data_IF_123514657100
#
_entry.id   IF_123514657100
#
_cell.length_a   1.000
_cell.length_b   1.000
_cell.length_c   1.000
_cell.angle_alpha   90.00
_cell.angle_beta   90.00
_cell.angle_gamma   90.00
#
_symmetry.space_group_name_H-M   'P 1'
#
loop_
_entity.id
_entity.type
_entity.pdbx_description
1 polymer ?
#
# COMPACT_ATOMS: atom_id res chain seq x y z
N UNK A 1 -13.35 3.09 26.69
CA UNK A 1 -12.27 3.97 26.83
C UNK A 1 -11.87 4.05 25.29
N UNK A 2 -12.20 5.32 24.29
CA UNK A 2 -12.28 5.06 23.57
C UNK A 2 -11.39 5.59 22.68
N UNK A 3 -10.33 4.98 21.22
CA UNK A 3 -9.07 4.67 20.73
C UNK A 3 -8.58 6.59 19.97
N UNK A 4 -9.97 7.11 20.04
CA UNK A 4 -9.87 9.31 20.15
C UNK A 4 -8.71 10.04 21.18
N UNK A 5 -9.47 9.23 22.51
CA UNK A 5 -8.67 9.99 23.68
C UNK A 5 -7.42 9.95 23.89
N UNK A 6 -6.79 8.72 23.40
CA UNK A 6 -5.53 8.25 23.20
C UNK A 6 -4.64 8.99 22.16
N UNK A 7 -5.63 9.31 21.12
CA UNK A 7 -4.67 9.57 19.95
C UNK A 7 -3.95 11.27 20.40
N UNK A 8 -5.13 11.91 21.23
CA UNK A 8 -5.58 13.91 22.01
C UNK A 8 -3.99 13.85 22.91
N UNK A 9 -4.12 12.65 23.78
CA UNK A 9 -3.65 12.91 25.12
C UNK A 9 -1.60 12.23 24.73
N UNK A 10 -1.45 11.45 23.83
CA UNK A 10 -0.20 11.12 23.33
C UNK A 10 0.59 12.21 22.70
N UNK A 11 -0.67 12.44 21.32
CA UNK A 11 0.25 14.41 20.66
C UNK A 11 0.11 15.13 21.37
N UNK A 12 -0.59 15.85 22.36
CA UNK A 12 -0.49 16.61 22.98
C UNK A 12 0.99 16.57 24.43
N UNK A 13 1.30 14.98 24.51
CA UNK A 13 2.21 15.10 25.44
C UNK A 13 3.56 15.34 24.67
N UNK A 14 3.51 14.57 23.33
CA UNK A 14 4.63 14.57 22.41
C UNK A 14 4.76 16.26 22.22
N UNK A 15 4.37 16.94 21.76
CA UNK A 15 4.24 18.28 21.37
C UNK A 15 4.51 19.42 22.30
N UNK A 16 3.88 19.18 23.91
CA UNK A 16 4.42 19.62 25.69
C UNK A 16 6.05 19.54 25.90
N UNK A 17 6.34 17.99 25.43
CA UNK A 17 7.43 17.61 25.90
C UNK A 17 8.71 18.08 25.04
N UNK A 18 8.46 18.12 23.42
CA UNK A 18 9.26 19.00 22.36
C UNK A 18 8.92 20.83 22.52
N UNK A 19 8.46 21.43 23.06
CA UNK A 19 8.47 22.63 23.49
C UNK A 19 7.67 23.09 21.89
N UNK A 20 6.61 22.46 21.43
CA UNK A 20 6.18 22.90 19.69
C UNK A 20 4.83 23.04 20.26
N UNK A 21 4.03 23.59 20.74
CA UNK A 21 2.56 23.70 21.47
C UNK A 21 2.65 25.15 20.27
N UNK A 22 2.91 26.16 20.48
CA UNK A 22 3.06 27.30 19.46
C UNK A 22 3.89 27.27 18.52
N UNK A 23 3.95 26.55 17.81
CA UNK A 23 5.24 26.31 16.59
C UNK A 23 4.20 25.66 15.69
N UNK A 24 3.73 24.79 15.79
CA UNK A 24 3.13 24.02 14.64
C UNK A 24 2.10 24.98 14.19
N UNK A 25 1.97 25.07 12.72
CA UNK A 25 1.26 25.71 12.23
C UNK A 25 0.06 25.09 11.71
N UNK A 26 -0.22 23.89 11.70
CA UNK A 26 -0.88 23.00 11.12
C UNK A 26 -0.53 21.33 11.04
N UNK A 27 -1.18 20.39 11.04
CA UNK A 27 -0.78 18.77 10.89
C UNK A 27 -1.62 18.32 9.42
N UNK A 28 -0.97 16.93 9.20
CA UNK A 28 -1.42 16.09 7.71
C UNK A 28 -1.76 14.72 8.37
N UNK A 29 -2.58 14.62 8.23
CA UNK A 29 -3.38 13.36 8.75
C UNK A 29 -4.27 12.12 7.38
N UNK A 30 -4.43 11.07 7.16
CA UNK A 30 -4.63 10.16 6.54
C UNK A 30 -5.90 10.15 6.86
N UNK A 31 -6.82 11.58 7.18
CA UNK A 31 -8.29 11.57 7.13
C UNK A 31 -8.96 10.78 7.69
N UNK A 32 -8.84 9.97 8.50
CA UNK A 32 -9.14 9.25 9.57
C UNK A 32 -10.21 9.83 10.44
N UNK A 33 -11.43 9.54 10.75
CA UNK A 33 -12.53 10.56 11.32
C UNK A 33 -12.06 10.39 13.07
N UNK A 34 -11.17 9.48 13.64
CA UNK A 34 -11.10 9.58 14.62
C UNK A 34 -9.89 10.74 15.17
N UNK A 35 -8.96 10.84 13.93
CA UNK A 35 -7.19 11.94 14.18
C UNK A 35 -8.52 13.29 13.46
N UNK A 36 -9.34 13.39 12.46
CA UNK A 36 -9.66 14.62 12.60
C UNK A 36 -10.56 15.05 13.93
N UNK A 37 -11.60 14.77 14.26
CA UNK A 37 -11.51 14.28 15.29
C UNK A 37 -10.73 14.58 16.96
N UNK A 38 -9.47 13.95 17.06
CA UNK A 38 -8.76 14.77 17.71
C UNK A 38 -7.77 15.56 17.97
N UNK A 39 -7.55 15.97 16.54
CA UNK A 39 -6.75 17.31 15.93
C UNK A 39 -7.28 18.38 16.58
N UNK A 40 -8.83 18.68 16.35
CA UNK A 40 -9.68 19.53 16.19
C UNK A 40 -9.90 19.89 18.03
N UNK A 41 -9.98 18.48 18.53
CA UNK A 41 -9.80 18.69 20.05
C UNK A 41 -8.44 19.03 20.83
N UNK A 42 -7.74 19.03 20.30
CA UNK A 42 -6.18 19.29 21.04
C UNK A 42 -6.00 20.70 21.29
N UNK A 43 -5.91 21.50 20.14
CA UNK A 43 -5.32 22.98 19.99
C UNK A 43 -5.79 23.92 18.61
N UNK A 44 -6.93 23.36 18.63
CA UNK A 44 -7.56 24.18 17.34
C UNK A 44 -6.38 24.48 15.77
N UNK A 45 -5.73 23.83 15.77
CA UNK A 45 -4.56 23.71 14.57
C UNK A 45 -5.33 23.13 13.56
N UNK A 46 -4.86 23.63 12.70
CA UNK A 46 -5.43 23.92 11.04
C UNK A 46 -5.06 21.99 10.90
N UNK A 47 -6.19 21.18 10.29
CA UNK A 47 -5.80 19.90 9.86
C UNK A 47 -5.91 19.95 7.92
N UNK A 48 -5.47 19.21 7.79
CA UNK A 48 -5.02 19.16 5.91
C UNK A 48 -5.04 17.74 6.21
N UNK A 49 -5.73 17.12 4.96
CA UNK A 49 -5.68 15.89 4.39
C UNK A 49 -4.50 15.42 3.93
N UNK A 50 -4.12 14.22 3.89
CA UNK A 50 -2.77 13.72 2.78
C UNK A 50 -3.15 13.16 1.90
N UNK A 51 -2.20 13.96 0.79
CA UNK A 51 -2.22 13.76 -0.58
C UNK A 51 -2.07 13.00 -1.03
N UNK A 52 -1.32 11.93 -0.81
CA UNK A 52 -1.16 10.91 -0.93
C UNK A 52 -2.07 9.62 -0.84
N UNK A 53 -2.98 9.79 0.81
CA UNK A 53 -3.76 9.23 0.70
C UNK A 53 -5.20 9.43 -0.30
N UNK A 54 -5.52 10.77 -0.44
CA UNK A 54 -6.55 11.01 -1.62
C UNK A 54 -6.19 10.49 -2.89
N UNK A 55 -5.10 10.41 -3.21
CA UNK A 55 -4.69 9.54 -4.40
C UNK A 55 -5.35 8.18 -4.63
N UNK A 56 -4.58 7.56 -3.75
CA UNK A 56 -4.80 6.03 -3.55
C UNK A 56 -6.34 5.98 -3.62
N UNK A 57 -7.18 6.57 -2.81
CA UNK A 57 -8.18 7.06 -2.91
C UNK A 57 -9.12 7.12 -4.38
N UNK A 58 -8.45 7.86 -4.90
CA UNK A 58 -9.13 7.94 -6.18
C UNK A 58 -8.52 6.83 -7.39
N UNK A 59 -7.43 5.91 -7.35
CA UNK A 59 -6.95 5.33 -7.73
C UNK A 59 -7.57 3.86 -7.64
N UNK A 60 -7.83 3.71 -6.32
CA UNK A 60 -8.55 2.70 -5.96
C UNK A 60 -9.96 2.69 -6.57
N UNK A 61 -10.66 3.72 -6.49
CA UNK A 61 -11.55 3.83 -7.44
C UNK A 61 -11.58 3.71 -8.74
N UNK A 62 -10.53 4.52 -9.75
CA UNK A 62 -10.76 3.95 -11.02
C UNK A 62 -10.47 2.72 -11.09
N UNK A 63 -9.52 2.07 -10.42
CA UNK A 63 -9.14 0.27 -10.48
C UNK A 63 -10.67 -0.52 -10.70
N UNK A 64 -11.59 -0.05 -9.55
CA UNK A 64 -13.39 -0.84 -9.36
C UNK A 64 -13.58 -1.03 -10.88
N UNK A 65 -13.15 -0.36 -11.71
CA UNK A 65 -14.12 -0.21 -13.32
C UNK A 65 -13.00 -1.40 -14.04
N UNK A 66 -11.47 -1.86 -13.93
CA UNK A 66 -11.32 -3.07 -14.43
C UNK A 66 -10.80 -4.17 -13.36
N UNK A 67 -11.82 -4.01 -12.26
CA UNK A 67 -11.35 -5.20 -11.17
C UNK A 67 -11.56 -6.41 -11.74
N UNK A 68 -12.34 -6.73 -12.44
CA UNK A 68 -12.65 -8.21 -13.12
C UNK A 68 -11.01 -8.67 -13.86
N UNK A 69 -10.74 -7.88 -15.21
CA UNK A 69 -9.87 -8.47 -15.15
C UNK A 69 -8.09 -8.20 -14.88
N UNK A 70 -8.41 -7.23 -13.79
CA UNK A 70 -7.10 -7.23 -12.44
C UNK A 70 -7.34 -8.99 -11.83
N UNK A 71 -8.72 -9.19 -11.30
CA UNK A 71 -9.02 -10.35 -10.66
C UNK A 71 -8.43 -11.74 -11.93
N UNK A 72 -8.57 -11.33 -12.92
CA UNK A 72 -7.97 -12.48 -13.94
C UNK A 72 -6.23 -12.57 -13.92
N UNK A 73 -5.81 -11.34 -13.76
CA UNK A 73 -4.62 -11.58 -13.60
C UNK A 73 -3.81 -11.98 -12.53
N UNK A 74 -4.56 -11.16 -11.57
CA UNK A 74 -4.51 -12.21 -10.10
C UNK A 74 -4.46 -13.13 -9.69
N UNK A 75 -5.34 -13.98 -10.34
CA UNK A 75 -5.40 -15.53 -10.85
C UNK A 75 -4.38 -16.60 -11.08
N UNK A 76 -3.83 -15.85 -12.47
CA UNK A 76 -3.22 -16.55 -13.55
C UNK A 76 -1.74 -16.09 -12.53
N UNK A 77 -1.18 -14.89 -11.82
CA UNK A 77 -0.18 -15.13 -10.97
C UNK A 77 -0.09 -15.99 -9.74
N UNK A 78 -1.14 -16.28 -9.27
CA UNK A 78 -1.31 -16.89 -8.00
C UNK A 78 -1.24 -18.18 -8.66
N UNK A 79 -1.75 -18.85 -9.71
CA UNK A 79 -1.62 -20.29 -10.51
C UNK A 79 0.18 -20.70 -10.50
N UNK A 80 0.79 -19.49 -11.53
CA UNK A 80 2.09 -19.37 -11.89
C UNK A 80 2.83 -19.49 -10.27
N UNK A 81 2.49 -18.68 -9.64
CA UNK A 81 3.32 -18.47 -8.27
C UNK A 81 3.33 -20.54 -7.66
N UNK A 82 2.02 -20.64 -7.58
CA UNK A 82 1.31 -21.81 -7.26
C UNK A 82 2.66 -23.44 -7.95
N UNK A 83 2.56 -23.23 -9.37
CA UNK A 83 2.73 -24.07 -10.18
C UNK A 83 4.51 -24.21 -9.80
N UNK A 84 5.25 -22.75 -9.40
CA UNK A 84 6.55 -22.71 -9.50
C UNK A 84 7.03 -23.33 -8.24
N UNK A 85 5.72 -23.19 -6.88
CA UNK A 85 6.37 -23.99 -5.86
C UNK A 85 6.60 -25.02 -5.69
N UNK A 86 5.38 -26.04 -6.41
CA UNK A 86 5.54 -27.30 -7.05
C UNK A 86 6.27 -27.80 -7.70
N UNK A 87 7.07 -26.65 -8.80
CA UNK A 87 8.43 -27.04 -9.59
C UNK A 87 9.81 -26.95 -8.87
N UNK A 88 9.38 -25.69 -7.69
CA UNK A 88 11.03 -25.69 -6.90
C UNK A 88 10.99 -26.81 -5.91
N UNK A 89 9.99 -28.29 -5.65
CA UNK A 89 10.17 -28.83 -5.09
C UNK A 89 10.94 -30.42 -5.99
N UNK A 90 10.48 -30.08 -7.33
CA UNK A 90 11.22 -31.04 -8.47
C UNK A 90 12.17 -30.75 -8.94
N UNK A 91 12.69 -29.43 -9.11
CA UNK A 91 13.54 -28.54 -10.04
C UNK A 91 14.29 -27.49 -9.86
N UNK A 92 15.34 -27.82 -8.56
CA UNK A 92 16.28 -26.96 -8.13
C UNK A 92 17.83 -26.90 -8.83
N UNK A 93 17.60 -27.63 -10.37
CA UNK A 93 18.80 -27.75 -10.88
C UNK A 93 18.96 -27.30 -11.85
N UNK A 94 18.11 -26.94 -12.74
CA UNK A 94 18.27 -26.52 -14.45
C UNK A 94 17.77 -25.12 -15.15
N UNK A 95 17.03 -24.66 -14.35
CA UNK A 95 15.99 -23.60 -15.37
C UNK A 95 16.95 -22.36 -15.66
N UNK A 96 18.01 -21.53 -14.37
CA UNK A 96 18.30 -20.42 -14.06
C UNK A 96 19.88 -20.09 -14.94
N UNK A 97 20.07 -20.67 -15.94
CA UNK A 97 21.59 -20.07 -16.92
C UNK A 97 21.23 -20.05 -18.27
N UNK A 98 19.92 -19.62 -18.58
CA UNK A 98 19.86 -19.21 -19.87
C UNK A 98 20.43 -17.62 -20.45
N UNK A 99 19.79 -16.93 -19.67
CA UNK A 99 19.48 -15.62 -19.65
C UNK A 99 20.14 -14.36 -19.53
N UNK A 100 21.76 -14.42 -18.24
CA UNK A 100 22.60 -13.77 -17.51
C UNK A 100 21.51 -12.69 -16.56
N UNK A 101 20.34 -12.92 -16.69
CA UNK A 101 19.43 -11.57 -16.06
C UNK A 101 18.82 -12.20 -14.81
N UNK A 102 18.59 -11.63 -13.88
CA UNK A 102 18.35 -12.29 -12.48
C UNK A 102 16.67 -12.53 -13.10
N UNK A 103 15.95 -13.96 -12.64
CA UNK A 103 14.71 -14.17 -12.81
C UNK A 103 13.75 -13.60 -12.31
N UNK A 104 13.20 -12.76 -12.98
CA UNK A 104 12.32 -11.58 -12.64
C UNK A 104 10.88 -12.55 -12.64
N UNK A 105 10.17 -12.51 -11.13
CA UNK A 105 9.09 -13.41 -10.59
C UNK A 105 8.15 -12.26 -10.92
N UNK A 106 6.92 -12.84 -10.82
CA UNK A 106 5.61 -12.20 -10.94
C UNK A 106 5.39 -12.43 -9.33
N UNK A 107 4.42 -10.68 -9.33
CA UNK A 107 4.25 -10.59 -7.24
C UNK A 107 3.10 -10.48 -7.63
N UNK A 108 2.53 -10.59 -6.05
CA UNK A 108 0.64 -10.60 -6.01
C UNK A 108 0.71 -8.95 -5.81
N UNK A 109 -0.64 -8.75 -5.49
CA UNK A 109 -0.89 -6.98 -5.14
C UNK A 109 -0.39 -7.83 -3.65
N UNK A 110 -0.89 -5.79 -2.64
CA UNK A 110 -0.98 -6.11 -1.67
C UNK A 110 -1.63 -4.58 -1.28
N UNK A 111 -3.35 -5.28 -1.28
CA UNK A 111 -4.52 -3.95 -1.45
C UNK A 111 -4.08 -2.99 -0.94
N UNK A 112 -3.50 -2.52 0.31
CA UNK A 112 -3.16 -1.49 0.62
C UNK A 112 -2.73 -0.51 0.03
N UNK A 113 -1.94 -0.63 -1.30
CA UNK A 113 -0.93 0.16 -1.85
C UNK A 113 -1.31 0.11 -3.51
N UNK A 114 -1.57 1.12 -3.82
CA UNK A 114 -1.96 0.90 -5.75
C UNK A 114 -0.98 1.08 -6.03
N UNK A 115 0.08 1.38 -5.64
CA UNK A 115 1.86 0.58 -6.58
C UNK A 115 1.96 -0.70 -6.88
N UNK A 116 1.16 -1.53 -6.02
CA UNK A 116 1.38 -3.01 -5.71
C UNK A 116 0.49 -3.56 -6.93
N UNK A 117 -0.43 -3.21 -7.42
CA UNK A 117 -1.69 -3.60 -8.64
C UNK A 117 -0.85 -2.78 -9.75
N UNK A 118 -0.02 -1.93 -9.97
CA UNK A 118 0.66 -1.15 -11.25
C UNK A 118 1.73 -2.12 -11.34
N UNK A 119 2.57 -2.37 -10.89
CA UNK A 119 3.82 -3.40 -10.41
C UNK A 119 3.53 -4.91 -10.74
N UNK A 120 2.02 -5.44 -10.15
CA UNK A 120 1.38 -6.41 -10.84
C UNK A 120 1.42 -7.08 -12.19
N UNK A 121 0.96 -5.65 -12.51
CA UNK A 121 0.13 -5.73 -14.39
C UNK A 121 1.03 -5.15 -14.97
N UNK A 122 1.82 -4.11 -15.08
CA UNK A 122 3.43 -4.11 -15.73
C UNK A 122 4.28 -5.68 -15.84
N UNK A 123 4.86 -6.21 -14.30
CA UNK A 123 5.46 -7.70 -14.33
C UNK A 123 4.29 -8.47 -15.26
N UNK A 124 3.23 -8.16 -15.18
CA UNK A 124 2.71 -9.76 -16.15
C UNK A 124 2.84 -9.41 -17.64
N UNK A 125 2.68 -8.22 -17.90
CA UNK A 125 2.82 -8.07 -19.54
C UNK A 125 4.39 -8.22 -19.59
N UNK A 126 4.94 -7.72 -19.31
CA UNK A 126 6.94 -7.87 -19.18
C UNK A 126 7.03 -9.40 -19.49
N UNK A 127 6.00 -10.12 -18.71
CA UNK A 127 6.35 -11.63 -18.91
C UNK A 127 5.46 -12.74 -19.78
N UNK A 128 4.47 -11.54 -20.52
CA UNK A 128 3.92 -12.29 -21.33
C UNK A 128 3.95 -13.54 -21.92
N UNK A 129 5.68 -13.19 -23.04
CA UNK A 129 5.92 -14.71 -23.68
C UNK A 129 6.03 -15.75 -22.50
N UNK A 130 6.28 -15.58 -21.55
CA UNK A 130 6.61 -16.55 -20.61
C UNK A 130 5.57 -16.92 -19.60
N UNK A 131 4.59 -16.63 -20.02
CA UNK A 131 3.05 -16.86 -18.89
C UNK A 131 2.01 -17.53 -19.91
#
# INVERSE_FOLDING_TARGET
>A
MDSNDNIETEATTLVNKFGLRDKVNFIVTDNAANIIKAVKGILGWKSFGCYAHTLNLIVQDALRLVKNDIDKVKRIVAHVKKARFHQRDCQNSKCNKATGKEPKRLSQTVDMRWNSTYFMLKRFVELEEAV
#
